data_IF_418130483254
#
_entry.id   IF_418130483254
#
_cell.length_a   1.000
_cell.length_b   1.000
_cell.length_c   1.000
_cell.angle_alpha   90.00
_cell.angle_beta   90.00
_cell.angle_gamma   90.00
#
_symmetry.space_group_name_H-M   'P 1'
#
loop_
_entity.id
_entity.type
_entity.pdbx_description
1 polymer ?
#
# COMPACT_ATOMS: atom_id res chain seq x y z
N UNK A 1 29.26 -18.50 8.09
CA UNK A 1 27.99 -18.73 8.78
C UNK A 1 27.18 -19.95 8.08
N UNK A 2 26.12 -19.86 9.66
CA UNK A 2 25.25 -20.63 9.70
C UNK A 2 24.27 -19.90 9.19
N UNK A 3 23.16 -20.74 8.16
CA UNK A 3 21.80 -19.22 7.83
C UNK A 3 20.74 -19.57 9.20
N UNK A 4 20.74 -17.91 9.03
CA UNK A 4 19.65 -17.42 10.38
C UNK A 4 18.69 -18.30 9.86
N UNK A 5 18.23 -19.19 10.99
CA UNK A 5 16.90 -20.02 11.43
C UNK A 5 15.53 -19.46 11.41
N UNK A 6 15.56 -18.09 12.04
CA UNK A 6 14.31 -17.47 12.57
C UNK A 6 13.93 -16.20 11.23
N UNK A 7 14.83 -15.69 10.34
CA UNK A 7 15.24 -15.42 9.11
C UNK A 7 14.28 -15.91 8.17
N UNK A 8 14.88 -17.71 8.15
CA UNK A 8 14.39 -17.91 6.89
C UNK A 8 12.91 -18.64 7.39
N UNK A 9 12.48 -18.82 8.69
CA UNK A 9 11.15 -19.24 8.63
C UNK A 9 10.37 -17.71 8.98
N UNK A 10 10.89 -16.53 9.05
CA UNK A 10 10.23 -15.61 8.64
C UNK A 10 9.39 -15.29 7.23
N UNK A 11 10.94 -15.63 6.52
CA UNK A 11 10.37 -15.70 4.91
C UNK A 11 9.18 -16.55 4.60
N UNK A 12 9.12 -18.16 4.90
CA UNK A 12 8.34 -18.69 5.12
C UNK A 12 6.81 -18.68 5.38
N UNK A 13 6.65 -17.37 6.78
CA UNK A 13 5.40 -17.59 7.08
C UNK A 13 4.97 -16.22 6.15
N UNK A 14 6.08 -15.30 5.61
CA UNK A 14 5.33 -14.31 4.38
C UNK A 14 5.09 -15.40 3.12
N UNK A 15 5.37 -15.94 3.19
CA UNK A 15 5.15 -17.10 1.26
C UNK A 15 4.04 -17.68 1.25
N UNK A 16 3.71 -18.61 2.87
CA UNK A 16 2.38 -18.82 2.79
C UNK A 16 1.14 -17.75 3.01
N UNK A 17 1.72 -16.41 3.76
CA UNK A 17 0.62 -15.63 3.62
C UNK A 17 0.48 -15.04 2.20
N UNK A 18 0.60 -14.86 1.65
CA UNK A 18 0.69 -14.76 0.21
C UNK A 18 -0.03 -16.05 -0.59
N UNK A 19 -0.07 -16.61 -0.81
CA UNK A 19 -0.97 -17.70 -1.06
C UNK A 19 -1.98 -17.89 -0.31
N UNK A 20 -2.10 -17.61 1.13
CA UNK A 20 -3.59 -18.00 2.04
C UNK A 20 -4.31 -16.45 1.86
N UNK A 21 -3.86 -15.01 1.95
CA UNK A 21 -4.27 -14.24 1.68
C UNK A 21 -4.65 -13.88 0.25
N UNK A 22 -3.86 -14.10 -0.64
CA UNK A 22 -4.14 -13.82 -2.16
C UNK A 22 -4.29 -14.63 -3.03
N UNK A 23 -4.41 -16.14 -2.55
CA UNK A 23 -4.15 -17.24 -3.78
C UNK A 23 -3.12 -17.12 -4.76
N UNK A 24 -1.89 -16.47 -4.53
CA UNK A 24 -0.82 -16.33 -5.34
C UNK A 24 -0.02 -17.43 -5.16
N UNK A 25 0.42 -18.33 -5.87
CA UNK A 25 1.34 -19.15 -5.49
C UNK A 25 3.02 -18.65 -6.08
N UNK A 26 3.35 -18.81 -5.04
CA UNK A 26 5.10 -18.23 -4.98
C UNK A 26 6.02 -18.92 -6.05
N UNK A 27 6.12 -19.91 -6.36
CA UNK A 27 6.69 -20.39 -7.87
C UNK A 27 6.31 -19.92 -8.89
N UNK A 28 5.15 -19.20 -9.01
CA UNK A 28 5.14 -18.59 -10.52
C UNK A 28 5.40 -16.82 -10.72
N UNK A 29 5.94 -16.43 -9.67
CA UNK A 29 6.42 -15.00 -9.24
C UNK A 29 7.77 -15.37 -10.49
N UNK A 30 7.84 -14.48 -11.35
CA UNK A 30 9.22 -14.53 -12.11
C UNK A 30 10.09 -13.92 -11.17
N UNK A 31 11.22 -14.55 -11.38
CA UNK A 31 12.64 -14.45 -10.81
C UNK A 31 12.71 -14.21 -8.55
N UNK A 32 11.56 -14.88 -8.04
CA UNK A 32 10.99 -15.63 -7.17
C UNK A 32 12.19 -15.90 -6.30
N UNK A 33 12.44 -15.27 -4.75
CA UNK A 33 13.19 -15.64 -4.15
C UNK A 33 12.75 -15.91 -2.65
N UNK A 34 13.06 -16.63 -1.75
CA UNK A 34 12.00 -16.67 -0.33
C UNK A 34 12.12 -15.47 0.21
N UNK A 35 13.62 -14.81 0.22
CA UNK A 35 13.86 -13.58 1.17
C UNK A 35 13.05 -12.32 0.56
N UNK A 36 12.13 -12.60 -1.25
CA UNK A 36 11.60 -11.24 -1.73
C UNK A 36 9.92 -11.12 -0.93
N UNK A 37 9.48 -12.90 0.04
CA UNK A 37 8.03 -12.73 0.28
C UNK A 37 8.01 -11.64 1.28
N UNK A 38 8.23 -11.08 2.05
CA UNK A 38 8.08 -10.00 2.87
C UNK A 38 7.21 -8.71 2.14
N UNK A 39 8.35 -8.62 1.01
CA UNK A 39 8.56 -7.60 0.20
C UNK A 39 7.17 -7.54 -0.68
N UNK A 40 6.69 -8.80 -1.38
CA UNK A 40 5.77 -9.11 -2.36
C UNK A 40 4.60 -9.39 -1.60
N UNK A 41 4.57 -9.43 -0.46
CA UNK A 41 3.59 -9.46 0.64
C UNK A 41 3.11 -8.02 0.82
N UNK A 42 3.69 -7.40 1.03
CA UNK A 42 3.99 -6.03 1.39
C UNK A 42 3.06 -4.89 0.49
N UNK A 43 3.94 -5.47 -0.92
CA UNK A 43 3.58 -4.80 -1.97
C UNK A 43 2.20 -5.12 -2.69
N UNK A 44 1.17 -6.28 -2.22
CA UNK A 44 0.36 -6.76 -2.64
C UNK A 44 -0.59 -6.14 -1.51
N UNK A 45 -0.54 -5.71 -0.25
CA UNK A 45 -1.28 -5.59 0.59
C UNK A 45 -1.37 -4.06 0.36
N UNK A 46 -0.15 -3.41 0.11
CA UNK A 46 -0.20 -2.02 0.19
C UNK A 46 -0.94 -1.35 -0.64
N UNK A 47 -1.87 -2.50 -1.92
CA UNK A 47 -2.61 -1.83 -3.29
C UNK A 47 -4.04 -2.77 -2.95
N UNK A 48 -4.06 -2.88 -1.87
CA UNK A 48 -5.80 -3.59 -1.17
C UNK A 48 -6.26 -3.20 -0.21
N UNK A 49 -7.91 -2.59 -0.55
CA UNK A 49 -8.95 -2.04 0.71
C UNK A 49 -8.85 -3.36 1.56
N UNK A 50 -8.33 -2.92 2.80
CA UNK A 50 -9.03 -3.93 3.87
C UNK A 50 -10.42 -3.93 4.28
N UNK A 51 -10.83 -5.02 4.21
CA UNK A 51 -11.66 -5.67 4.60
C UNK A 51 -12.33 -4.62 5.95
N UNK A 52 -13.17 -3.80 6.28
CA UNK A 52 -13.58 -3.03 7.67
C UNK A 52 -14.44 -2.10 7.22
N UNK A 53 -15.40 -1.84 7.53
CA UNK A 53 -17.33 -0.87 7.95
C UNK A 53 -16.22 0.18 7.68
N UNK A 54 -16.87 1.61 6.98
CA UNK A 54 -16.11 2.54 7.09
C UNK A 54 -17.90 3.57 6.00
N UNK A 55 -17.84 4.45 6.89
CA UNK A 55 -18.74 5.41 6.79
C UNK A 55 -18.17 6.25 4.90
N UNK A 56 -19.09 6.35 4.52
CA UNK A 56 -18.79 7.26 3.07
C UNK A 56 -19.32 8.34 3.43
N UNK A 57 -18.59 9.33 3.44
CA UNK A 57 -18.19 10.72 3.22
C UNK A 57 -18.25 11.48 1.62
N UNK A 58 -19.24 12.50 0.81
CA UNK A 58 -19.41 12.54 -0.35
C UNK A 58 -18.92 14.00 -0.36
N UNK A 59 -18.28 14.11 -1.58
CA UNK A 59 -17.77 15.77 -2.15
C UNK A 59 -18.47 15.84 -3.01
N UNK A 60 -19.48 17.01 -2.68
CA UNK A 60 -20.27 17.86 -3.95
C UNK A 60 -20.30 17.48 -5.09
N UNK A 61 -19.27 17.03 -6.00
CA UNK A 61 -19.09 16.49 -7.56
C UNK A 61 -19.68 15.32 -7.43
N UNK A 62 -19.54 14.46 -6.21
CA UNK A 62 -20.18 12.98 -6.44
C UNK A 62 -21.37 13.06 -6.02
N UNK A 63 -21.73 13.99 -5.00
CA UNK A 63 -23.45 13.86 -4.95
C UNK A 63 -24.45 14.67 -6.21
N UNK A 64 -23.61 16.21 -7.09
CA UNK A 64 -24.49 16.33 -7.85
C UNK A 64 -24.26 15.19 -9.45
N UNK A 65 -23.54 14.12 -9.27
CA UNK A 65 -23.29 13.34 -9.97
C UNK A 65 -23.97 12.12 -10.76
N UNK A 66 -24.91 11.84 -11.53
CA UNK A 66 -25.82 10.86 -12.08
C UNK A 66 -25.61 9.16 -11.07
N UNK A 67 -24.62 9.18 -11.02
CA UNK A 67 -24.03 8.06 -9.96
C UNK A 67 -24.66 7.68 -8.53
N UNK A 68 -24.60 8.60 -7.79
CA UNK A 68 -25.20 8.97 -6.70
C UNK A 68 -25.91 7.77 -6.35
N UNK A 69 -27.41 8.10 -7.46
CA UNK A 69 -28.39 6.85 -7.47
C UNK A 69 -28.46 5.76 -8.18
N UNK A 70 -26.85 5.93 -8.65
CA UNK A 70 -26.77 4.29 -9.42
C UNK A 70 -26.86 3.19 -8.82
N UNK A 71 -27.64 1.85 -9.68
CA UNK A 71 -27.44 0.77 -8.44
C UNK A 71 -26.29 0.37 -8.32
N UNK A 72 -25.06 0.26 -9.19
CA UNK A 72 -23.74 -0.17 -9.53
C UNK A 72 -22.87 0.20 -8.32
N UNK A 73 -23.45 1.65 -8.00
CA UNK A 73 -22.47 2.88 -6.85
C UNK A 73 -23.44 2.27 -5.65
N UNK A 74 -24.39 2.07 -5.30
CA UNK A 74 -25.46 1.61 -4.33
C UNK A 74 -24.69 -0.09 -3.57
N UNK A 75 -24.29 -1.10 -4.59
CA UNK A 75 -23.77 -1.82 -4.51
C UNK A 75 -22.80 -1.84 -4.14
N UNK A 76 -21.65 -1.04 -4.49
CA UNK A 76 -20.25 -0.79 -4.03
C UNK A 76 -20.72 -0.15 -2.71
N UNK A 77 -20.92 0.94 -2.44
CA UNK A 77 -21.58 1.84 -0.87
C UNK A 77 -22.01 0.70 -0.37
N UNK A 78 -22.42 -0.34 -0.04
CA UNK A 78 -23.25 -0.98 1.34
C UNK A 78 -21.77 -1.79 1.30
N UNK A 79 -21.31 -2.63 0.39
CA UNK A 79 -20.19 -2.97 0.47
C UNK A 79 -18.95 -2.73 1.35
N UNK A 80 -18.72 -1.26 1.19
CA UNK A 80 -18.09 -0.47 2.36
C UNK A 80 -18.32 -0.25 3.42
N UNK A 81 -19.33 0.00 3.74
CA UNK A 81 -20.06 0.08 4.93
C UNK A 81 -20.48 -0.84 5.87
N UNK A 82 -20.75 -2.14 4.87
CA UNK A 82 -20.62 -3.32 5.36
C UNK A 82 -19.65 -3.92 6.06
N UNK A 83 -18.47 -3.90 5.23
CA UNK A 83 -16.54 -4.11 5.78
C UNK A 83 -16.48 -5.23 4.44
N UNK A 84 -16.97 -5.49 3.54
CA UNK A 84 -16.51 -6.36 2.24
C UNK A 84 -15.85 -6.15 1.64
N UNK A 85 -15.61 -7.24 0.71
CA UNK A 85 -14.33 -7.55 0.22
C UNK A 85 -14.20 -6.54 -1.38
N UNK A 86 -14.16 -5.65 -1.46
CA UNK A 86 -14.12 -4.58 -2.80
C UNK A 86 -13.07 -4.91 -3.61
N UNK A 87 -12.17 -5.42 -3.56
CA UNK A 87 -10.70 -5.58 -3.99
C UNK A 87 -10.78 -6.21 -5.67
N UNK A 88 -12.00 -7.34 -5.50
CA UNK A 88 -12.77 -7.43 -6.74
C UNK A 88 -13.41 -6.63 -7.98
N UNK A 89 -13.27 -4.86 -7.66
CA UNK A 89 -13.77 -4.00 -8.22
C UNK A 89 -12.73 -2.89 -8.43
N UNK A 90 -11.12 -3.66 -7.74
CA UNK A 90 -10.20 -2.93 -8.59
C UNK A 90 -9.49 -2.96 -9.77
N UNK A 91 -8.34 -2.79 -10.23
CA UNK A 91 -7.54 -2.67 -11.43
C UNK A 91 -7.12 -4.29 -11.39
N UNK A 92 -7.48 -5.27 -12.27
CA UNK A 92 -6.81 -6.48 -12.69
C UNK A 92 -5.33 -6.68 -12.22
N UNK A 93 -4.51 -5.84 -12.47
CA UNK A 93 -3.03 -5.97 -11.81
C UNK A 93 -3.30 -6.29 -10.63
N UNK A 94 -4.27 -5.82 -9.57
CA UNK A 94 -4.01 -6.03 -8.60
C UNK A 94 -3.43 -7.17 -7.57
N UNK A 95 -3.26 -8.49 -8.34
CA UNK A 95 -2.39 -9.58 -8.07
C UNK A 95 -1.16 -9.44 -8.74
N UNK A 96 -0.60 -8.44 -9.32
CA UNK A 96 0.44 -7.86 -9.96
C UNK A 96 1.78 -7.02 -8.82
N UNK A 97 2.16 -7.40 -7.75
CA UNK A 97 2.95 -7.26 -7.15
C UNK A 97 4.17 -5.78 -7.39
N UNK A 98 4.49 -6.05 -8.22
CA UNK A 98 5.74 -4.68 -9.02
C UNK A 98 4.66 -3.89 -9.48
N UNK A 99 3.09 -4.43 -10.11
CA UNK A 99 2.37 -3.27 -10.38
C UNK A 99 2.22 -1.91 -9.63
N UNK A 100 2.50 -1.25 -10.43
CA UNK A 100 2.21 0.73 -9.99
C UNK A 100 0.17 1.39 -9.90
N UNK A 101 0.32 1.74 -8.67
CA UNK A 101 -1.13 2.31 -8.93
C UNK A 101 -0.68 4.16 -8.54
N UNK A 102 -0.35 4.51 -9.60
CA UNK A 102 0.12 6.07 -9.40
C UNK A 102 -0.88 6.96 -8.48
N UNK A 103 -1.98 7.05 -8.70
CA UNK A 103 -2.83 7.95 -7.94
C UNK A 103 -2.96 7.30 -6.25
N UNK A 104 -2.70 5.87 -6.53
CA UNK A 104 -2.69 5.38 -4.64
C UNK A 104 -1.62 5.75 -4.16
N UNK A 105 -0.30 5.15 -4.89
CA UNK A 105 0.81 5.76 -4.27
C UNK A 105 1.10 7.50 -4.24
N UNK A 106 0.89 7.89 -5.12
CA UNK A 106 1.44 9.40 -5.17
C UNK A 106 0.36 9.93 -4.09
N UNK A 107 -0.93 9.80 -4.19
CA UNK A 107 -2.04 10.59 -3.33
C UNK A 107 -3.09 10.12 -2.51
N UNK A 108 -2.48 9.00 -2.07
CA UNK A 108 -3.73 8.26 -1.68
C UNK A 108 -4.92 8.34 -2.24
N UNK A 109 -5.26 8.18 -3.20
CA UNK A 109 -6.42 8.35 -3.78
C UNK A 109 -6.73 6.96 -4.67
N UNK A 110 -7.22 6.31 -3.90
CA UNK A 110 -7.42 4.84 -4.66
C UNK A 110 -8.88 5.23 -5.83
N UNK A 111 -8.63 4.10 -6.82
CA UNK A 111 -9.91 3.76 -7.91
C UNK A 111 -10.44 2.73 -7.80
N UNK A 112 -11.86 2.24 -7.98
CA UNK A 112 -12.30 1.34 -8.72
C UNK A 112 -13.69 1.10 -9.59
N UNK A 113 -13.52 0.36 -10.27
CA UNK A 113 -14.04 0.16 -10.90
C UNK A 113 -15.91 -0.24 -11.05
N UNK A 114 -17.31 0.42 -11.53
CA UNK A 114 -18.06 0.03 -10.91
C UNK A 114 -19.04 -0.68 -11.50
N UNK A 115 -17.97 -2.03 -12.52
CA UNK A 115 -18.64 -2.95 -13.03
C UNK A 115 -16.77 -3.99 -12.49
N UNK A 116 -17.50 -5.63 -12.97
CA UNK A 116 -16.29 -6.56 -12.54
C UNK A 116 -16.46 -7.54 -13.24
N UNK A 117 -15.56 -8.32 -13.80
CA UNK A 117 -15.48 -9.50 -13.83
C UNK A 117 -14.86 -10.89 -12.97
N UNK A 118 -14.45 -12.04 -12.89
CA UNK A 118 -13.54 -12.88 -12.12
C UNK A 118 -12.31 -12.60 -11.81
N UNK A 119 -11.62 -11.77 -13.14
CA UNK A 119 -10.45 -10.96 -12.43
C UNK A 119 -10.14 -9.71 -12.19
N UNK A 120 -11.10 -9.20 -12.36
CA UNK A 120 -11.43 -7.80 -11.00
C UNK A 120 -12.11 -6.68 -12.32
N UNK A 121 -11.66 -5.70 -11.81
CA UNK A 121 -12.63 -4.75 -12.50
C UNK A 121 -12.91 -4.35 -13.88
N UNK A 122 -13.59 -3.91 -14.60
CA UNK A 122 -13.99 -3.83 -16.29
C UNK A 122 -14.61 -2.44 -16.44
N UNK A 123 -14.51 -2.10 -17.51
CA UNK A 123 -15.33 -1.09 -18.71
C UNK A 123 -14.43 0.46 -17.58
N UNK A 124 -14.98 1.60 -18.17
CA UNK A 124 -14.52 2.73 -18.06
C UNK A 124 -14.98 3.01 -16.74
N UNK A 125 -16.16 3.13 -16.11
CA UNK A 125 -16.90 4.13 -15.07
C UNK A 125 -15.49 3.91 -13.57
N UNK A 126 -15.10 4.89 -13.22
CA UNK A 126 -14.15 4.51 -11.83
C UNK A 126 -14.65 5.75 -10.76
N UNK A 127 -14.62 5.21 -9.35
CA UNK A 127 -15.04 5.63 -8.70
C UNK A 127 -13.83 6.19 -7.82
N UNK A 128 -13.40 7.60 -7.80
CA UNK A 128 -11.59 8.05 -6.93
C UNK A 128 -12.37 8.68 -5.81
N UNK A 129 -11.64 7.73 -4.62
CA UNK A 129 -11.99 8.34 -3.18
C UNK A 129 -10.94 7.84 -2.73
N UNK A 130 -10.63 8.24 -0.84
CA UNK A 130 -9.26 8.16 -0.30
C UNK A 130 -10.28 7.08 0.57
N UNK A 131 -9.12 6.28 1.18
CA UNK A 131 -9.68 5.96 2.42
C UNK A 131 -8.62 5.64 3.36
N UNK A 132 -9.18 5.98 5.01
CA UNK A 132 -8.82 6.44 6.06
C UNK A 132 -9.16 5.11 7.10
N UNK A 133 -8.98 5.53 8.02
CA UNK A 133 -9.13 4.25 9.57
C UNK A 133 -10.43 4.21 9.10
N UNK A 134 -11.62 4.90 9.42
CA UNK A 134 -13.06 4.94 9.35
C UNK A 134 -14.02 4.86 8.59
N UNK A 135 -13.23 6.07 7.62
CA UNK A 135 -13.89 6.50 6.41
C UNK A 135 -13.39 6.02 4.60
N UNK A 136 -14.37 6.26 4.23
CA UNK A 136 -14.46 6.73 2.89
C UNK A 136 -14.83 7.68 1.99
N UNK A 137 -13.64 8.41 1.63
CA UNK A 137 -13.89 10.03 1.34
C UNK A 137 -14.42 9.87 -0.35
N UNK A 138 -15.48 9.86 -1.04
CA UNK A 138 -15.66 9.57 -2.57
C UNK A 138 -15.78 11.24 -3.26
N UNK A 139 -14.65 10.53 -4.16
CA UNK A 139 -14.35 12.43 -4.42
C UNK A 139 -15.31 12.65 -5.59
N UNK A 140 -15.21 11.64 -6.74
CA UNK A 140 -16.03 11.97 -7.75
C UNK A 140 -15.97 10.47 -8.50
N UNK A 141 -17.41 10.22 -9.69
CA UNK A 141 -16.97 9.22 -10.72
C UNK A 141 -16.55 10.44 -12.12
N UNK A 142 -15.73 8.99 -13.01
CA UNK A 142 -14.80 9.39 -13.93
C UNK A 142 -14.83 8.23 -14.73
N UNK A 143 -13.83 8.71 -15.67
CA UNK A 143 -12.82 7.38 -16.12
C UNK A 143 -11.73 7.42 -16.16
N UNK A 144 -11.01 6.08 -16.76
CA UNK A 144 -9.63 5.82 -16.91
C UNK A 144 -8.68 7.04 -17.45
N UNK A 145 -8.94 8.62 -18.36
CA UNK A 145 -8.41 9.54 -18.80
C UNK A 145 -8.01 10.50 -17.08
N UNK A 146 -9.00 10.18 -16.48
CA UNK A 146 -8.95 11.23 -14.96
C UNK A 146 -8.10 10.48 -14.03
N UNK A 147 -7.03 9.52 -14.21
CA UNK A 147 -6.18 8.98 -13.61
C UNK A 147 -5.08 9.90 -14.10
N UNK A 148 -4.74 10.28 -14.97
CA UNK A 148 -3.73 11.53 -15.21
C UNK A 148 -4.02 12.80 -14.70
N UNK A 149 -4.97 13.12 -14.21
CA UNK A 149 -5.70 14.18 -13.85
C UNK A 149 -5.59 14.86 -12.65
N UNK A 150 -4.32 13.86 -11.80
CA UNK A 150 -4.88 14.35 -10.01
C UNK A 150 -4.80 15.97 -9.70
N UNK A 151 -4.06 16.74 -10.41
CA UNK A 151 -5.08 18.10 -9.70
C UNK A 151 -5.99 18.52 -9.71
N UNK A 152 -6.79 18.01 -10.59
CA UNK A 152 -8.79 18.04 -10.72
C UNK A 152 -9.18 17.24 -9.76
N UNK A 153 -8.75 15.93 -9.42
CA UNK A 153 -9.28 14.93 -8.27
C UNK A 153 -8.76 15.33 -6.88
N UNK A 154 -7.64 15.81 -6.83
CA UNK A 154 -7.20 16.56 -5.31
C UNK A 154 -7.55 18.27 -4.87
N UNK A 155 -7.91 18.90 -6.11
CA UNK A 155 -8.77 19.94 -6.14
C UNK A 155 -10.34 20.14 -5.53
N UNK A 156 -10.86 18.50 -6.18
CA UNK A 156 -12.09 18.19 -5.68
C UNK A 156 -12.09 17.79 -4.47
N UNK A 157 -11.47 17.24 -3.47
CA UNK A 157 -10.92 17.01 -2.66
C UNK A 157 -10.59 17.95 -1.46
N UNK A 158 -9.78 18.81 -1.66
CA UNK A 158 -9.97 20.12 -1.44
C UNK A 158 -10.25 20.72 -0.95
N UNK A 159 -12.07 21.08 -2.09
CA UNK A 159 -13.05 22.09 -1.85
C UNK A 159 -13.74 21.58 -0.94
N UNK A 160 -14.32 20.07 -0.60
CA UNK A 160 -14.78 18.79 0.02
C UNK A 160 -14.26 19.23 1.14
N UNK A 161 -13.24 19.03 1.25
CA UNK A 161 -11.81 18.67 2.66
C UNK A 161 -10.77 19.18 3.17
N UNK A 162 -10.95 19.97 3.48
CA UNK A 162 -9.43 21.24 3.16
C UNK A 162 -8.35 20.77 4.53
N UNK A 163 -9.08 19.97 5.20
CA UNK A 163 -8.06 19.39 6.36
C UNK A 163 -7.93 18.29 7.15
N UNK A 164 -9.40 17.80 6.20
CA UNK A 164 -9.43 16.56 7.14
C UNK A 164 -9.04 14.91 6.21
N UNK A 165 -8.10 15.16 4.88
CA UNK A 165 -7.78 13.89 4.22
C UNK A 165 -6.27 14.23 3.86
N UNK A 166 -6.03 15.51 3.79
CA UNK A 166 -4.76 15.73 3.76
C UNK A 166 -4.24 17.13 4.71
N UNK A 167 -2.56 17.35 4.48
CA UNK A 167 -1.97 18.26 4.90
C UNK A 167 -2.02 19.27 3.90
N UNK A 168 -1.47 20.65 4.17
CA UNK A 168 -1.53 21.73 3.04
C UNK A 168 -0.69 22.58 3.85
N UNK A 169 0.56 23.12 2.73
CA UNK A 169 1.60 23.54 2.93
C UNK A 169 0.90 25.12 1.89
N UNK A 170 0.53 26.02 3.13
CA UNK A 170 -0.19 27.31 2.62
C UNK A 170 1.06 28.27 1.94
N UNK A 171 1.06 28.93 0.76
CA UNK A 171 1.66 29.74 0.36
C UNK A 171 3.29 29.00 0.59
N UNK A 172 3.17 27.78 -0.55
CA UNK A 172 4.75 27.32 -0.80
C UNK A 172 5.07 27.88 -2.18
N UNK A 173 5.68 29.21 -2.15
CA UNK A 173 6.28 29.81 -3.44
C UNK A 173 7.70 28.43 -3.64
N UNK A 174 7.26 27.46 -4.54
CA UNK A 174 7.89 26.62 -5.38
C UNK A 174 7.40 26.99 -7.02
N UNK A 175 8.45 27.91 -7.18
CA UNK A 175 8.49 28.48 -8.96
C UNK A 175 8.86 26.44 -9.45
N UNK A 176 8.03 25.79 -10.17
CA UNK A 176 8.59 24.32 -11.13
C UNK A 176 7.26 24.36 -12.34
N UNK A 177 7.81 24.81 -13.58
CA UNK A 177 6.70 24.16 -14.74
C UNK A 177 6.69 22.86 -14.85
N UNK A 178 5.53 22.24 -14.54
CA UNK A 178 5.32 21.05 -14.60
C UNK A 178 4.80 20.57 -15.92
N UNK A 179 5.56 19.87 -16.24
CA UNK A 179 4.75 19.31 -17.97
C UNK A 179 4.05 17.93 -17.84
N UNK A 180 2.74 18.12 -18.21
CA UNK A 180 1.71 16.90 -18.06
C UNK A 180 1.69 16.33 -19.62
N UNK A 181 2.41 16.47 -19.95
CA UNK A 181 2.26 15.73 -21.63
C UNK A 181 3.40 15.09 -21.28
N UNK A 182 4.76 14.97 -20.94
CA UNK A 182 6.12 14.50 -20.63
C UNK A 182 5.23 13.57 -19.40
N UNK A 183 4.13 14.05 -18.50
CA UNK A 183 4.19 13.22 -17.28
C UNK A 183 3.56 11.61 -17.53
N UNK A 184 2.17 12.00 -18.42
CA UNK A 184 1.58 11.18 -18.56
C UNK A 184 1.93 9.74 -19.50
N UNK A 185 2.79 10.09 -20.05
CA UNK A 185 4.01 8.73 -21.15
C UNK A 185 4.91 8.08 -19.41
N UNK A 186 5.59 9.25 -18.86
CA UNK A 186 6.23 8.51 -17.56
C UNK A 186 5.23 7.51 -17.02
N UNK A 187 4.18 7.96 -16.26
CA UNK A 187 3.11 7.29 -15.34
C UNK A 187 2.70 5.70 -16.46
N UNK A 188 3.02 5.60 -17.37
CA UNK A 188 3.11 4.26 -17.79
C UNK A 188 3.81 3.69 -18.31
N UNK A 189 5.37 4.44 -17.90
CA UNK A 189 7.28 3.62 -18.38
C UNK A 189 7.32 3.21 -16.36
N UNK A 190 7.02 1.73 -16.36
CA UNK A 190 7.35 1.34 -14.68
C UNK A 190 9.13 1.86 -14.66
N UNK A 191 9.54 2.02 -15.19
CA UNK A 191 11.25 2.84 -15.47
C UNK A 191 11.20 3.98 -14.80
N UNK A 192 10.07 4.91 -15.43
CA UNK A 192 9.68 6.33 -15.43
C UNK A 192 8.60 6.91 -14.10
N UNK A 193 8.30 5.88 -13.46
CA UNK A 193 7.32 6.42 -12.53
C UNK A 193 7.99 7.34 -10.75
N UNK A 194 8.56 8.26 -11.71
CA UNK A 194 9.34 9.20 -10.91
C UNK A 194 8.56 9.82 -9.32
N UNK A 195 9.34 9.49 -8.17
CA UNK A 195 8.97 10.74 -7.28
C UNK A 195 8.60 11.64 -7.56
N UNK A 196 7.41 12.41 -6.73
CA UNK A 196 7.29 13.75 -7.01
C UNK A 196 7.96 14.26 -5.44
N UNK A 197 9.04 14.96 -5.20
CA UNK A 197 9.31 15.65 -4.36
C UNK A 197 8.88 17.28 -4.35
N UNK A 198 8.22 17.39 -5.20
CA UNK A 198 8.04 18.68 -4.84
C UNK A 198 6.20 18.49 -5.07
N UNK A 199 5.72 19.19 -4.33
CA UNK A 199 4.25 19.03 -3.62
C UNK A 199 3.32 19.27 -4.78
N UNK A 200 2.47 19.17 -5.11
CA UNK A 200 1.33 18.83 -6.00
C UNK A 200 0.01 20.53 -5.90
N UNK A 201 0.57 21.27 -6.98
CA UNK A 201 -0.69 23.03 -6.76
C UNK A 201 -1.79 22.19 -7.14
N UNK A 202 -2.40 22.93 -6.05
CA UNK A 202 -4.27 22.84 -5.83
C UNK A 202 -4.47 23.76 -6.77
N UNK A 203 -5.49 23.78 -7.53
CA UNK A 203 -5.66 24.99 -8.28
C UNK A 203 -7.59 24.95 -8.06
N UNK A 204 -7.80 26.73 -7.79
CA UNK A 204 -8.77 27.31 -8.07
C UNK A 204 -9.48 26.83 -9.30
N UNK A 205 -11.00 27.10 -9.63
CA UNK A 205 -11.51 26.84 -10.80
C UNK A 205 -11.37 28.24 -11.95
N UNK A 206 -9.97 29.35 -11.56
CA UNK A 206 -9.75 29.35 -12.98
C UNK A 206 -8.39 29.67 -12.83
N UNK A 207 -7.42 28.15 -12.31
CA UNK A 207 -6.37 27.82 -12.35
C UNK A 207 -5.76 28.27 -11.79
N UNK A 208 -5.73 28.95 -11.13
CA UNK A 208 -4.98 29.71 -10.13
C UNK A 208 -4.53 28.70 -8.73
N UNK A 209 -2.83 28.51 -8.44
CA UNK A 209 -2.45 28.11 -7.53
C UNK A 209 -3.26 28.67 -6.08
N UNK A 210 -3.60 27.69 -5.45
CA UNK A 210 -4.24 28.27 -4.11
C UNK A 210 -3.40 28.15 -2.91
N UNK A 211 -3.16 26.25 -2.82
CA UNK A 211 -2.37 25.48 -1.96
C UNK A 211 -1.53 24.76 -2.48
N UNK A 212 -0.96 23.83 -1.62
CA UNK A 212 0.18 22.58 -2.21
C UNK A 212 -0.21 21.72 -1.12
N UNK A 213 -0.38 20.60 -1.61
CA UNK A 213 -0.57 19.27 -0.92
C UNK A 213 1.50 18.82 -0.33
N UNK A 214 1.17 19.46 1.72
CA UNK A 214 2.05 18.88 1.92
C UNK A 214 2.25 17.37 2.42
N UNK A 215 3.15 16.85 2.41
CA UNK A 215 3.20 15.67 2.59
C UNK A 215 2.92 14.67 1.62
N UNK A 216 3.35 14.05 0.26
CA UNK A 216 2.51 13.00 -0.47
C UNK A 216 3.21 12.02 0.70
N UNK A 217 1.82 11.66 0.98
CA UNK A 217 1.67 10.55 2.19
C UNK A 217 2.61 9.13 1.89
N UNK A 218 2.70 8.19 0.36
CA UNK A 218 3.20 7.40 0.04
C UNK A 218 4.19 8.21 -1.19
N UNK A 219 5.22 7.59 -1.83
CA UNK A 219 5.93 6.70 -1.70
C UNK A 219 7.16 7.35 -2.80
N UNK A 220 8.02 7.13 -2.42
CA UNK A 220 9.24 7.09 -2.93
C UNK A 220 9.63 5.60 -3.11
N UNK A 221 9.75 4.98 -4.99
CA UNK A 221 10.23 3.93 -5.08
C UNK A 221 11.82 4.21 -5.29
N UNK A 222 11.95 2.57 -4.91
CA UNK A 222 13.41 2.04 -4.93
C UNK A 222 13.77 1.04 -5.72
N UNK A 223 15.07 0.70 -6.19
CA UNK A 223 15.45 -0.50 -6.85
C UNK A 223 15.87 -1.61 -5.47
N UNK A 224 15.62 -2.84 -5.26
CA UNK A 224 16.24 -3.84 -4.24
C UNK A 224 17.21 -4.71 -5.31
N UNK A 225 18.19 -5.26 -4.70
CA UNK A 225 18.97 -5.95 -5.12
C UNK A 225 19.41 -7.50 -3.88
N UNK A 226 18.57 -8.26 -4.61
CA UNK A 226 18.78 -9.88 -3.95
C UNK A 226 18.92 -10.87 -4.66
N UNK A 227 20.66 -11.36 -3.77
CA UNK A 227 21.34 -12.46 -4.93
C UNK A 227 21.75 -12.65 -6.05
N UNK A 228 22.14 -11.09 -6.36
CA UNK A 228 22.26 -10.36 -7.65
C UNK A 228 21.21 -9.91 -8.76
N UNK A 229 20.12 -10.06 -8.32
CA UNK A 229 18.66 -10.22 -9.04
C UNK A 229 18.20 -8.24 -9.08
N UNK A 230 17.94 -7.69 -9.28
CA UNK A 230 17.31 -6.11 -9.19
C UNK A 230 16.20 -6.40 -9.40
N UNK A 231 15.56 -5.67 -8.20
CA UNK A 231 13.74 -5.45 -8.29
C UNK A 231 13.76 -4.49 -8.20
N UNK A 232 12.53 -4.04 -9.16
CA UNK A 232 12.56 -2.53 -9.23
C UNK A 232 11.02 -2.12 -8.93
N UNK A 233 10.64 -0.54 -8.93
CA UNK A 233 9.47 -0.26 -7.78
C UNK A 233 9.12 -0.38 -6.65
N UNK A 234 10.35 -0.74 -5.34
CA UNK A 234 9.43 -1.43 -4.77
C UNK A 234 9.36 -0.06 -3.36
N UNK A 235 8.33 0.25 -2.92
CA UNK A 235 7.98 1.03 -2.37
C UNK A 235 9.29 1.14 -0.67
N UNK A 236 9.80 2.54 -0.84
CA UNK A 236 10.50 2.49 -0.10
C UNK A 236 10.14 2.60 1.46
N UNK A 237 8.99 2.42 1.92
CA UNK A 237 8.63 2.26 3.17
C UNK A 237 8.51 0.60 3.23
N UNK A 238 8.55 0.20 2.70
CA UNK A 238 8.67 -1.69 2.61
C UNK A 238 10.08 -1.96 2.27
N UNK A 239 10.62 -1.43 1.73
CA UNK A 239 12.33 -1.71 1.62
C UNK A 239 13.11 -1.01 3.18
N UNK A 240 12.21 -0.28 3.76
CA UNK A 240 12.79 -0.15 5.22
C UNK A 240 12.44 -0.61 6.27
N UNK A 241 10.97 -0.87 6.08
CA UNK A 241 10.08 -2.43 6.74
C UNK A 241 11.14 -3.56 7.13
N UNK A 242 11.49 -4.04 5.60
CA UNK A 242 12.45 -5.35 5.68
C UNK A 242 13.59 -5.34 5.52
N UNK A 243 14.70 -4.48 6.00
CA UNK A 243 15.65 -4.15 6.59
C UNK A 243 16.14 -3.94 8.01
N UNK A 244 14.56 -3.24 8.29
CA UNK A 244 14.43 -3.07 9.79
C UNK A 244 14.18 -4.47 10.52
N UNK A 245 13.76 -5.01 10.16
CA UNK A 245 12.85 -6.38 10.53
C UNK A 245 14.21 -7.23 10.31
N UNK A 246 14.75 -7.59 9.39
CA UNK A 246 15.63 -8.90 9.19
C UNK A 246 16.75 -8.43 10.20
N UNK A 247 16.92 -7.06 10.35
CA UNK A 247 18.04 -6.48 11.33
C UNK A 247 17.74 -7.35 12.75
N UNK A 248 16.02 -7.03 12.96
CA UNK A 248 16.11 -6.96 14.43
C UNK A 248 15.76 -8.88 14.60
N UNK A 249 15.15 -9.48 13.46
CA UNK A 249 15.27 -11.13 13.68
C UNK A 249 16.66 -11.56 14.23
N UNK A 250 17.83 -10.99 13.24
CA UNK A 250 19.16 -11.23 14.01
C UNK A 250 19.67 -11.06 14.59
N UNK A 251 19.44 -9.83 15.45
CA UNK A 251 20.00 -9.26 16.83
C UNK A 251 19.16 -10.48 17.76
N UNK A 252 17.29 -10.98 17.34
CA UNK A 252 16.99 -12.03 18.36
C UNK A 252 17.60 -13.25 18.09
N UNK A 253 18.60 -13.43 17.14
CA UNK A 253 18.51 -14.98 17.11
C UNK A 253 20.07 -15.18 17.63
N UNK A 254 21.12 -13.95 17.55
CA UNK A 254 22.59 -13.57 17.67
C UNK A 254 21.87 -13.22 18.95
N UNK A 255 20.85 -12.93 20.17
CA UNK A 255 21.02 -12.71 21.31
C UNK A 255 20.98 -14.29 22.04
N UNK A 256 20.16 -14.81 21.38
CA UNK A 256 19.60 -16.34 22.04
C UNK A 256 21.30 -17.46 21.40
N UNK A 257 21.66 -17.30 20.55
CA UNK A 257 22.86 -18.31 20.33
C UNK A 257 24.15 -17.82 21.36
N UNK A 258 24.22 -16.84 21.27
CA UNK A 258 25.57 -16.18 22.72
C UNK A 258 24.78 -16.22 24.02
N UNK A 259 23.29 -15.86 24.26
CA UNK A 259 23.14 -15.84 26.13
C UNK A 259 22.61 -17.39 26.28
N UNK A 260 22.20 -17.84 25.58
CA UNK A 260 21.48 -19.34 26.20
C UNK A 260 21.86 -20.91 25.23
N UNK A 261 22.63 -20.34 24.15
CA UNK A 261 23.09 -21.34 23.32
C UNK A 261 22.56 -22.31 22.52
N UNK A 262 21.41 -21.64 22.03
CA UNK A 262 20.62 -22.06 21.39
C UNK A 262 20.60 -22.40 20.12
N UNK A 263 20.64 -23.95 19.76
CA UNK A 263 21.55 -24.88 18.80
C UNK A 263 20.19 -24.78 17.24
N UNK A 264 18.90 -24.81 18.18
CA UNK A 264 17.90 -25.11 17.47
C UNK A 264 16.35 -24.47 17.90
N UNK A 265 16.10 -23.56 17.02
CA UNK A 265 14.92 -22.63 17.43
C UNK A 265 13.57 -22.55 16.25
N UNK A 266 12.29 -22.21 16.62
CA UNK A 266 11.03 -22.09 16.00
C UNK A 266 10.42 -20.24 16.25
N UNK A 267 10.32 -19.76 15.52
CA UNK A 267 9.67 -19.02 15.35
C UNK A 267 8.29 -18.41 14.90
N UNK A 268 7.49 -18.22 15.71
CA UNK A 268 5.97 -18.28 16.09
C UNK A 268 5.55 -16.69 15.65
N UNK A 269 4.87 -16.19 14.66
CA UNK A 269 5.06 -14.20 14.51
C UNK A 269 2.54 -14.55 14.90
N UNK A 270 3.10 -13.90 16.11
CA UNK A 270 1.24 -13.25 16.08
C UNK A 270 1.09 -11.57 16.09
N UNK A 271 0.53 -11.86 14.67
CA UNK A 271 0.26 -10.37 14.47
C UNK A 271 -1.02 -9.65 15.57
N UNK A 272 -1.84 -10.06 15.95
CA UNK A 272 -3.47 -10.18 16.85
C UNK A 272 -2.46 -9.59 18.22
N UNK A 273 -1.31 -10.15 18.50
CA UNK A 273 -0.58 -9.83 20.08
C UNK A 273 1.01 -8.78 19.92
N UNK A 274 0.94 -8.53 18.85
CA UNK A 274 1.67 -7.47 18.27
C UNK A 274 3.07 -8.25 18.86
N UNK A 275 3.77 -9.31 18.68
CA UNK A 275 4.62 -10.41 18.95
C UNK A 275 5.21 -11.36 17.91
N UNK A 276 6.80 -11.56 18.05
CA UNK A 276 7.08 -13.10 18.23
C UNK A 276 7.15 -13.58 19.52
N UNK A 277 7.11 -15.23 18.92
CA UNK A 277 7.17 -15.59 20.20
C UNK A 277 8.24 -16.80 19.77
N UNK A 278 9.70 -17.37 20.23
CA UNK A 278 10.43 -18.07 19.77
C UNK A 278 10.63 -19.21 21.04
N UNK A 279 10.51 -20.35 20.73
CA UNK A 279 10.93 -21.71 20.75
C UNK A 279 11.87 -21.89 20.64
N UNK A 280 12.78 -22.27 22.13
CA UNK A 280 14.54 -22.97 22.12
C UNK A 280 14.46 -24.09 22.43
N UNK A 281 15.00 -24.81 21.64
CA UNK A 281 14.78 -26.08 21.55
C UNK A 281 16.43 -27.17 22.56
N UNK A 282 16.58 -26.51 23.13
CA UNK A 282 17.73 -27.36 24.50
C UNK A 282 17.33 -27.95 24.92
N UNK A 283 18.27 -29.07 25.52
CA UNK A 283 17.54 -30.40 26.70
C UNK A 283 16.13 -29.92 27.16
N UNK A 284 16.00 -28.89 27.68
CA UNK A 284 14.61 -28.54 27.45
C UNK A 284 14.34 -27.13 27.03
N UNK A 285 12.85 -27.39 26.45
CA UNK A 285 12.60 -26.16 25.58
C UNK A 285 11.53 -25.30 26.25
N UNK A 286 12.07 -24.11 25.97
CA UNK A 286 11.63 -22.51 26.64
C UNK A 286 11.08 -21.83 25.55
N UNK A 287 10.20 -20.76 25.62
CA UNK A 287 9.57 -20.11 24.69
C UNK A 287 9.93 -18.51 25.46
N UNK A 288 10.38 -17.61 25.09
CA UNK A 288 10.99 -16.16 24.70
C UNK A 288 9.50 -15.45 23.66
N UNK A 289 8.46 -14.75 24.42
CA UNK A 289 7.45 -13.71 23.80
C UNK A 289 8.90 -12.39 23.87
N UNK A 290 8.38 -11.90 22.48
CA UNK A 290 9.32 -11.02 22.19
C UNK A 290 8.67 -9.32 21.07
N UNK A 291 8.18 -8.26 21.86
CA UNK A 291 7.55 -7.30 21.27
C UNK A 291 7.70 -6.92 19.89
N UNK A 292 6.79 -6.53 18.78
CA UNK A 292 7.61 -6.18 17.53
C UNK A 292 8.15 -4.48 17.96
N UNK A 293 8.91 -4.13 17.40
CA UNK A 293 9.55 -2.72 17.31
C UNK A 293 8.92 -1.94 16.96
N UNK A 294 7.91 -1.23 17.68
CA UNK A 294 6.73 -0.11 17.68
C UNK A 294 7.54 0.78 16.30
N UNK A 295 9.01 1.13 15.93
CA UNK A 295 9.47 1.74 14.99
C UNK A 295 10.06 1.43 14.00
N UNK A 296 9.30 1.53 12.60
CA UNK A 296 9.45 1.01 11.11
C UNK A 296 9.19 -0.53 11.10
N UNK A 297 7.67 -0.45 10.76
CA UNK A 297 7.00 -1.61 9.91
C UNK A 297 5.77 -0.80 9.37
N UNK A 298 6.09 -0.09 8.23
CA UNK A 298 4.76 -0.66 7.20
C UNK A 298 4.89 -1.37 6.15
N UNK A 299 5.03 -2.68 6.51
CA UNK A 299 4.05 -3.56 6.31
C UNK A 299 2.91 -3.99 6.84
N UNK A 300 2.03 -3.65 6.63
CA UNK A 300 0.68 -3.59 7.17
C UNK A 300 -0.41 -4.67 8.03
N UNK A 301 0.89 -5.57 8.94
CA UNK A 301 0.33 -5.97 10.39
C UNK A 301 0.21 -4.98 11.15
N UNK A 302 0.60 -3.26 11.12
CA UNK A 302 0.27 -2.77 12.33
C UNK A 302 -0.62 -1.40 12.65
N UNK A 303 -1.22 -1.59 11.41
CA UNK A 303 -2.18 -0.39 11.77
C UNK A 303 -3.92 -0.96 11.32
N UNK A 304 -3.51 -2.17 11.47
CA UNK A 304 -5.40 -2.55 12.11
C UNK A 304 -5.60 -1.80 13.35
#
# INVERSE_FOLDING_TARGET
>A
MSEMVLRSQWFDYFSKRILNDFGIVVSDIENYQPDLSPIVYCCLLNRRVINKKREIIYSKAFLESSWYNDERWIKLKDLIEEGGDINCYMSKAINEWKAVDYLLYTYNVSHFHLHKDKKGGIRNELVFGVFTHDCFYAICVGGHNDIYKPDELIGRAYDAWPTEIYDYELNSKKNNKFDQGFFKRQANIPELQYNKVNSTPIKNGKGEVIAHVDKFQHTLLVNLTLNDIEYKSIPYSVYCAYLNEIKHIEEIEMSLVNNVKADKMDLIILPEKKMYEVIVHNRISFKKSIPFRRKVLICTLYNQ
#
